data_IF_639867316681
#
_entry.id   IF_639867316681
#
_cell.length_a   1.000
_cell.length_b   1.000
_cell.length_c   1.000
_cell.angle_alpha   90.00
_cell.angle_beta   90.00
_cell.angle_gamma   90.00
#
_symmetry.space_group_name_H-M   'P 1'
#
loop_
_entity.id
_entity.type
_entity.pdbx_description
1 polymer ?
#
# COMPACT_ATOMS: atom_id res chain seq x y z
N UNK A 1 6.11 52.20 -16.83
CA UNK A 1 5.58 50.53 -17.77
C UNK A 1 7.11 50.20 -18.07
N UNK A 2 7.02 48.90 -17.38
CA UNK A 2 8.08 48.02 -17.32
C UNK A 2 8.35 46.44 -15.99
N UNK A 3 7.71 47.34 -15.23
CA UNK A 3 8.16 45.94 -13.93
C UNK A 3 6.99 45.52 -13.48
N UNK A 4 6.50 44.62 -14.33
CA UNK A 4 4.97 44.28 -13.97
C UNK A 4 4.84 43.14 -14.54
N UNK A 5 5.77 42.47 -15.75
CA UNK A 5 6.41 41.53 -16.51
C UNK A 5 6.99 40.42 -15.95
N UNK A 6 7.99 40.53 -15.32
CA UNK A 6 8.66 39.42 -14.73
C UNK A 6 8.11 38.87 -13.67
N UNK A 7 7.07 38.75 -13.12
CA UNK A 7 6.75 37.41 -12.26
C UNK A 7 5.49 36.87 -12.69
N UNK A 8 5.42 36.73 -14.27
CA UNK A 8 4.83 35.21 -15.38
C UNK A 8 5.22 33.91 -15.36
N UNK A 9 6.71 34.35 -14.89
CA UNK A 9 7.52 32.75 -15.64
C UNK A 9 8.74 32.23 -14.34
N UNK A 10 7.68 31.50 -13.73
CA UNK A 10 8.62 30.97 -12.59
C UNK A 10 7.87 30.02 -11.87
N UNK A 11 6.61 29.41 -12.70
CA UNK A 11 5.86 28.09 -12.43
C UNK A 11 5.89 27.26 -13.41
N UNK A 12 7.00 27.05 -13.76
CA UNK A 12 7.96 25.91 -14.53
C UNK A 12 8.50 24.27 -13.50
N UNK A 13 7.48 23.36 -13.49
CA UNK A 13 8.39 21.69 -13.37
C UNK A 13 8.39 21.29 -11.60
N UNK A 14 7.69 21.14 -11.13
CA UNK A 14 7.68 20.88 -10.19
C UNK A 14 6.72 18.99 -10.90
N UNK A 15 7.29 18.89 -11.97
CA UNK A 15 6.98 17.23 -12.38
C UNK A 15 7.58 16.66 -11.04
N UNK A 16 6.18 16.09 -10.26
CA UNK A 16 6.31 14.62 -9.73
C UNK A 16 7.04 13.69 -10.46
N UNK A 17 8.00 12.81 -10.37
CA UNK A 17 8.82 11.84 -11.35
C UNK A 17 7.12 10.46 -10.86
N UNK A 18 6.66 10.63 -11.40
CA UNK A 18 5.42 9.64 -11.32
C UNK A 18 6.67 8.14 -11.99
N UNK A 19 6.78 7.41 -10.94
CA UNK A 19 7.80 6.16 -11.79
C UNK A 19 7.06 5.01 -11.68
N UNK A 20 6.42 4.34 -12.69
CA UNK A 20 6.26 3.63 -13.74
C UNK A 20 6.96 2.35 -13.14
N UNK A 21 6.40 0.93 -12.94
CA UNK A 21 7.04 -0.23 -12.67
C UNK A 21 7.82 -0.52 -14.07
N UNK A 22 9.12 -0.83 -14.20
CA UNK A 22 9.45 -1.18 -15.51
C UNK A 22 9.19 -2.69 -15.75
N UNK A 23 8.72 -3.02 -17.20
CA UNK A 23 8.65 -4.50 -17.76
C UNK A 23 10.03 -5.22 -17.32
N UNK A 24 10.28 -6.12 -16.77
CA UNK A 24 11.72 -7.39 -16.46
C UNK A 24 11.38 -8.16 -17.69
N UNK A 25 12.39 -7.83 -17.81
CA UNK A 25 12.38 -8.51 -19.61
C UNK A 25 13.81 -8.91 -19.54
N UNK A 26 14.24 -10.15 -19.18
CA UNK A 26 15.45 -11.11 -19.55
C UNK A 26 15.37 -12.09 -19.41
N UNK A 27 16.02 -13.35 -20.01
CA UNK A 27 16.24 -14.90 -20.10
C UNK A 27 17.04 -15.34 -18.91
N UNK A 28 17.93 -14.26 -18.52
CA UNK A 28 19.05 -14.09 -17.16
C UNK A 28 18.81 -13.97 -16.01
N UNK A 29 18.27 -14.51 -14.99
CA UNK A 29 16.94 -15.20 -14.00
C UNK A 29 18.29 -13.96 -13.14
N UNK A 30 19.45 -13.67 -12.67
CA UNK A 30 20.07 -12.62 -12.17
C UNK A 30 19.36 -10.97 -12.67
N UNK A 31 19.48 -11.00 -13.83
CA UNK A 31 18.90 -9.69 -14.77
C UNK A 31 17.45 -9.34 -13.96
N UNK A 32 16.68 -10.37 -14.33
CA UNK A 32 15.28 -10.22 -13.80
C UNK A 32 15.29 -9.81 -11.93
N UNK A 33 16.46 -10.46 -11.42
CA UNK A 33 16.14 -9.95 -10.05
C UNK A 33 16.38 -8.49 -9.83
N UNK A 34 17.62 -8.33 -10.35
CA UNK A 34 17.75 -6.72 -9.99
C UNK A 34 16.69 -5.60 -10.67
N UNK A 35 15.96 -6.27 -11.71
CA UNK A 35 14.98 -5.28 -11.99
C UNK A 35 13.89 -5.50 -11.14
N UNK A 36 13.46 -6.20 -10.39
CA UNK A 36 12.76 -6.47 -9.59
C UNK A 36 13.05 -5.41 -8.44
N UNK A 37 14.47 -5.90 -7.95
CA UNK A 37 14.88 -5.09 -6.85
C UNK A 37 14.81 -3.41 -7.75
N UNK A 38 14.86 -2.89 -8.34
CA UNK A 38 14.85 -1.49 -9.16
C UNK A 38 13.34 -0.86 -9.01
N UNK A 39 12.55 -2.04 -9.11
CA UNK A 39 11.15 -1.54 -8.98
C UNK A 39 10.90 -1.52 -7.75
N UNK A 40 11.11 -1.76 -6.67
CA UNK A 40 10.65 -2.17 -5.02
C UNK A 40 11.51 -0.79 -4.89
N UNK A 41 12.63 -0.32 -5.53
CA UNK A 41 13.34 0.98 -4.91
C UNK A 41 12.14 1.89 -5.15
N UNK A 42 11.60 1.71 -6.20
CA UNK A 42 10.78 3.33 -6.98
C UNK A 42 9.85 3.46 -5.68
N UNK A 43 9.37 1.95 -5.70
CA UNK A 43 8.04 2.01 -4.80
C UNK A 43 8.38 2.26 -3.45
N UNK A 44 9.31 2.33 -2.73
CA UNK A 44 10.02 2.36 -1.39
C UNK A 44 10.07 4.16 -1.19
N UNK A 45 10.32 4.87 -1.70
CA UNK A 45 10.52 6.06 -2.57
C UNK A 45 9.54 6.30 -2.58
N UNK A 46 8.46 6.09 -3.49
CA UNK A 46 7.08 6.76 -3.47
C UNK A 46 6.06 6.51 -2.08
N UNK A 47 6.48 4.86 -1.26
CA UNK A 47 6.24 4.96 0.03
C UNK A 47 6.40 6.00 1.01
N UNK A 48 7.97 5.98 1.23
CA UNK A 48 8.40 7.11 2.50
C UNK A 48 7.90 8.54 2.10
N UNK A 49 7.87 9.33 0.89
CA UNK A 49 7.34 10.46 0.21
C UNK A 49 5.55 10.41 1.24
N UNK A 50 5.16 9.44 0.25
CA UNK A 50 3.38 9.44 0.95
C UNK A 50 3.44 9.58 2.49
N UNK A 51 3.83 8.61 3.50
CA UNK A 51 4.63 9.03 4.25
C UNK A 51 5.02 9.91 5.44
N UNK A 52 5.83 10.92 4.69
CA UNK A 52 6.17 12.23 4.76
C UNK A 52 4.82 13.37 4.62
N UNK A 53 3.70 12.65 3.66
CA UNK A 53 3.13 13.57 3.18
C UNK A 53 1.99 13.72 4.25
N UNK A 54 1.51 11.95 4.50
CA UNK A 54 0.53 11.88 5.85
C UNK A 54 1.01 12.69 6.87
N UNK A 55 2.31 12.07 7.39
CA UNK A 55 2.39 12.38 8.83
C UNK A 55 2.61 14.20 9.06
N UNK A 56 3.33 14.66 7.50
CA UNK A 56 3.16 16.69 8.01
C UNK A 56 1.50 16.90 8.27
N UNK A 57 0.55 16.62 7.83
CA UNK A 57 -0.31 16.59 8.16
C UNK A 57 -1.39 16.21 9.22
N UNK A 58 -0.95 15.31 10.21
CA UNK A 58 -1.63 14.82 11.44
C UNK A 58 -0.83 15.63 12.77
N UNK A 59 -1.38 15.43 13.98
CA UNK A 59 -1.36 15.99 14.92
C UNK A 59 -1.94 15.00 15.91
N UNK A 60 -1.32 15.26 17.02
CA UNK A 60 -2.11 14.31 18.50
C UNK A 60 -1.57 13.06 18.51
N UNK A 61 -3.04 12.18 18.76
CA UNK A 61 -2.87 11.16 18.63
C UNK A 61 -3.14 10.15 17.74
N UNK A 62 -3.68 11.11 16.12
CA UNK A 62 -3.87 10.10 15.14
C UNK A 62 -2.18 10.30 14.74
N UNK A 63 -1.28 11.24 14.71
CA UNK A 63 0.07 11.27 14.38
C UNK A 63 0.86 10.17 15.01
N UNK A 64 0.51 9.73 15.90
CA UNK A 64 0.91 8.06 16.82
C UNK A 64 0.42 7.12 16.82
N UNK A 65 -0.92 7.51 15.97
CA UNK A 65 -1.55 5.85 15.78
C UNK A 65 -0.78 5.57 14.05
N UNK A 66 -0.40 6.87 13.67
CA UNK A 66 0.05 6.61 12.27
C UNK A 66 1.47 5.88 12.30
N UNK A 67 2.58 6.33 13.35
CA UNK A 67 3.47 6.13 13.66
C UNK A 67 3.36 4.33 13.58
N UNK A 68 2.35 4.21 14.53
CA UNK A 68 2.63 2.54 15.23
C UNK A 68 1.99 1.40 14.10
N UNK A 69 0.77 1.89 13.60
CA UNK A 69 0.38 1.36 12.34
C UNK A 69 2.00 1.26 11.18
N UNK A 70 2.27 2.17 10.96
CA UNK A 70 4.01 2.27 9.98
C UNK A 70 4.49 1.41 10.68
N UNK A 71 5.26 1.15 11.76
CA UNK A 71 5.88 0.20 12.39
C UNK A 71 5.53 -1.15 12.32
N UNK A 72 4.19 -1.46 12.48
CA UNK A 72 3.49 -2.52 12.49
C UNK A 72 3.25 -3.55 10.80
N UNK A 73 3.33 -2.49 9.70
CA UNK A 73 3.55 -2.54 8.65
C UNK A 73 4.96 -2.72 7.96
N UNK A 74 5.88 -2.44 8.79
CA UNK A 74 7.06 -3.37 8.07
C UNK A 74 7.33 -4.41 8.94
N UNK A 75 7.20 -4.16 9.97
CA UNK A 75 7.57 -5.40 10.87
C UNK A 75 6.44 -7.18 9.32
N UNK A 76 5.58 -6.65 9.63
CA UNK A 76 4.33 -7.92 8.42
C UNK A 76 5.19 -7.54 6.93
N UNK A 77 5.80 -6.31 6.46
CA UNK A 77 6.24 -6.79 4.96
C UNK A 77 7.50 -7.31 5.59
N UNK A 78 8.35 -7.04 6.09
CA UNK A 78 9.64 -8.05 6.66
C UNK A 78 9.41 -9.41 6.62
N UNK A 79 8.56 -9.71 7.58
CA UNK A 79 8.02 -11.45 7.53
C UNK A 79 7.40 -12.01 6.59
N UNK A 80 6.57 -11.38 5.48
CA UNK A 80 5.79 -11.73 4.83
C UNK A 80 6.96 -12.06 3.76
N UNK A 81 7.59 -11.44 3.12
CA UNK A 81 8.45 -11.51 2.41
C UNK A 81 9.42 -12.48 2.20
N UNK A 82 9.81 -12.39 3.55
CA UNK A 82 11.14 -13.40 3.83
C UNK A 82 11.02 -14.40 4.10
N UNK A 83 9.99 -15.38 3.70
CA UNK A 83 9.60 -17.02 3.40
C UNK A 83 9.90 -17.81 2.89
N UNK A 84 9.86 -17.30 1.53
CA UNK A 84 10.83 -17.79 0.15
C UNK A 84 11.95 -18.15 0.08
N UNK A 85 12.46 -16.86 1.02
CA UNK A 85 14.02 -16.96 0.67
C UNK A 85 14.46 -17.43 1.54
N UNK A 86 14.12 -17.65 2.89
CA UNK A 86 14.83 -18.49 3.89
C UNK A 86 14.90 -19.66 3.99
N UNK A 87 14.21 -20.73 3.27
CA UNK A 87 14.23 -22.15 3.24
C UNK A 87 15.22 -22.62 2.61
N UNK A 88 15.19 -23.81 3.26
CA UNK A 88 16.66 -24.48 3.29
C UNK A 88 17.41 -25.02 2.31
N UNK A 89 16.78 -24.58 0.64
CA UNK A 89 17.15 -24.71 -0.69
C UNK A 89 16.48 -23.67 -1.35
N UNK A 90 16.57 -22.54 -1.77
CA UNK A 90 15.42 -21.86 -2.55
C UNK A 90 15.96 -21.99 -3.53
N UNK A 91 14.80 -21.88 -4.88
CA UNK A 91 14.78 -21.39 -6.07
C UNK A 91 15.87 -20.46 -6.93
N UNK A 92 16.32 -20.62 -7.92
CA UNK A 92 16.96 -19.48 -8.33
C UNK A 92 16.14 -17.97 -8.49
N UNK A 93 14.86 -18.23 -8.25
CA UNK A 93 13.47 -17.11 -8.78
C UNK A 93 13.30 -16.63 -7.19
N UNK A 94 13.79 -16.77 -5.50
CA UNK A 94 13.80 -16.69 -5.05
C UNK A 94 14.02 -15.10 -4.42
N UNK A 95 15.16 -14.78 -5.10
CA UNK A 95 15.12 -13.39 -5.00
C UNK A 95 14.59 -12.58 -5.49
N UNK A 96 13.62 -13.19 -6.80
CA UNK A 96 12.87 -12.18 -7.74
C UNK A 96 11.33 -12.23 -6.89
N UNK A 97 11.23 -13.39 -6.51
CA UNK A 97 9.95 -13.88 -5.71
C UNK A 97 9.80 -12.51 -4.72
N UNK A 98 10.75 -12.58 -3.58
CA UNK A 98 10.99 -11.67 -2.52
C UNK A 98 11.01 -10.11 -2.51
N UNK A 99 11.91 -9.78 -3.66
CA UNK A 99 11.72 -8.43 -4.42
C UNK A 99 10.29 -8.11 -5.04
N UNK A 100 9.77 -9.05 -5.47
CA UNK A 100 8.23 -8.71 -6.41
C UNK A 100 7.47 -8.73 -5.16
N UNK A 101 7.24 -8.88 -3.86
CA UNK A 101 6.65 -9.34 -3.13
C UNK A 101 6.36 -7.62 -2.14
N UNK A 102 8.25 -7.78 -1.50
CA UNK A 102 8.12 -6.08 -1.39
C UNK A 102 7.46 -5.00 -2.14
N UNK A 103 8.18 -5.20 -3.24
CA UNK A 103 7.33 -4.24 -4.24
C UNK A 103 5.64 -4.37 -4.41
N UNK A 104 4.89 -5.19 -4.03
CA UNK A 104 3.41 -5.38 -4.38
C UNK A 104 2.70 -5.10 -2.86
N UNK A 105 3.33 -5.31 -1.75
CA UNK A 105 3.03 -4.93 -0.18
C UNK A 105 3.46 -3.37 -0.06
N UNK A 106 4.26 -2.80 -0.40
CA UNK A 106 4.58 -1.36 -0.67
C UNK A 106 3.94 -0.48 -1.62
N UNK A 107 3.68 -0.84 -2.54
CA UNK A 107 2.03 -0.04 -3.58
C UNK A 107 1.07 -0.24 -2.95
N UNK A 108 0.75 -0.96 -2.09
CA UNK A 108 -0.36 -1.01 -1.70
C UNK A 108 -0.44 -0.34 -0.53
N UNK A 109 0.56 -0.37 0.53
CA UNK A 109 0.84 0.46 1.73
C UNK A 109 0.98 2.15 1.16
N UNK A 110 1.44 2.39 0.08
CA UNK A 110 1.22 3.49 -0.47
C UNK A 110 0.12 4.46 -0.93
N UNK A 111 -0.88 3.46 -1.58
CA UNK A 111 -2.25 4.03 -1.82
C UNK A 111 -3.16 4.18 -0.63
N UNK A 112 -2.80 3.09 0.32
CA UNK A 112 -3.06 2.84 1.82
C UNK A 112 -2.87 4.49 2.50
N UNK A 113 -1.77 4.80 2.42
CA UNK A 113 -1.14 6.26 2.95
C UNK A 113 -2.06 7.73 2.27
N UNK A 114 -1.86 7.12 0.28
CA UNK A 114 -2.60 8.62 0.06
C UNK A 114 -4.42 8.32 0.44
N UNK A 115 -4.86 7.61 0.63
CA UNK A 115 -6.38 7.59 1.01
C UNK A 115 -6.34 8.12 1.84
N UNK A 116 -5.50 7.65 3.26
CA UNK A 116 -5.65 8.30 4.89
C UNK A 116 -5.23 9.93 4.31
N UNK A 117 -4.52 10.23 3.50
CA UNK A 117 -4.21 11.57 3.41
C UNK A 117 -5.31 12.25 2.64
N UNK A 118 -5.65 11.85 1.64
CA UNK A 118 -6.95 12.69 1.33
C UNK A 118 -8.56 12.38 1.09
N UNK A 119 -8.58 10.90 1.65
CA UNK A 119 -9.77 10.32 1.24
C UNK A 119 -10.16 9.88 -0.16
N UNK A 120 -9.14 9.90 -0.88
CA UNK A 120 -9.65 9.41 -2.74
C UNK A 120 -9.05 8.18 -2.54
N UNK A 121 -9.44 7.19 -3.93
CA UNK A 121 -8.99 5.98 -3.81
C UNK A 121 -9.95 4.66 -3.33
N UNK A 122 -11.15 5.03 -2.65
CA UNK A 122 -11.66 4.18 -2.42
C UNK A 122 -12.82 3.42 -3.60
N UNK A 123 -12.80 3.95 -4.35
CA UNK A 123 -13.92 3.43 -5.51
C UNK A 123 -13.16 2.39 -6.10
N UNK A 124 -11.86 2.90 -6.15
CA UNK A 124 -10.93 1.21 -7.31
C UNK A 124 -11.92 -0.02 -6.01
N UNK A 125 -11.32 0.34 -4.54
CA UNK A 125 -11.91 -1.17 -4.24
C UNK A 125 -13.59 -1.54 -3.89
N UNK A 126 -14.03 -0.56 -4.22
CA UNK A 126 -15.64 -1.10 -4.01
C UNK A 126 -15.87 -1.41 -5.69
N UNK A 127 -15.59 -0.79 -6.70
CA UNK A 127 -15.83 -1.49 -8.14
C UNK A 127 -15.17 -3.03 -7.85
N UNK A 128 -14.05 -3.02 -7.40
CA UNK A 128 -13.58 -4.56 -7.59
C UNK A 128 -13.80 -5.39 -6.71
N UNK A 129 -15.12 -4.74 -5.69
CA UNK A 129 -15.66 -5.99 -4.49
C UNK A 129 -16.82 -5.92 -5.47
N UNK A 130 -17.46 -5.31 -6.47
CA UNK A 130 -18.94 -5.24 -7.06
C UNK A 130 -18.70 -5.95 -7.72
N UNK A 131 -17.54 -6.29 -8.68
CA UNK A 131 -17.33 -6.82 -9.50
C UNK A 131 -16.99 -8.71 -8.93
N UNK A 132 -16.27 -9.02 -7.92
CA UNK A 132 -16.23 -10.30 -7.32
C UNK A 132 -17.59 -10.50 -6.83
N UNK A 133 -18.07 -9.59 -6.53
CA UNK A 133 -19.96 -10.00 -5.74
C UNK A 133 -20.35 -10.58 -6.11
N UNK A 134 -20.35 -10.11 -7.59
CA UNK A 134 -21.22 -10.49 -8.84
C UNK A 134 -21.04 -12.10 -8.99
N UNK A 135 -19.93 -12.22 -8.82
CA UNK A 135 -19.62 -13.72 -9.53
C UNK A 135 -19.48 -14.89 -8.23
N UNK A 136 -19.36 -14.64 -6.67
CA UNK A 136 -19.21 -15.63 -5.81
C UNK A 136 -19.90 -14.67 -4.76
N UNK A 137 -21.09 -13.81 -4.64
CA UNK A 137 -21.86 -13.56 -3.84
C UNK A 137 -23.22 -12.93 -4.21
N UNK A 138 -23.36 -13.65 -5.63
CA UNK A 138 -24.55 -13.02 -6.26
C UNK A 138 -25.16 -11.60 -6.27
N UNK A 139 -23.87 -10.88 -6.44
CA UNK A 139 -23.76 -9.28 -6.65
C UNK A 139 -24.44 -8.89 -4.93
N UNK A 140 -24.05 -9.87 -4.07
CA UNK A 140 -24.18 -8.96 -2.47
C UNK A 140 -22.82 -8.90 -2.26
N UNK A 141 -22.93 -7.00 -2.17
CA UNK A 141 -21.62 -6.72 -2.09
C UNK A 141 -21.30 -6.54 -0.43
N UNK A 142 -22.48 -6.07 0.39
CA UNK A 142 -22.44 -6.34 1.87
C UNK A 142 -21.57 -7.72 2.49
N UNK A 143 -22.28 -8.99 1.74
CA UNK A 143 -21.95 -10.14 2.25
C UNK A 143 -20.27 -10.93 1.90
N UNK A 144 -19.79 -10.09 0.75
CA UNK A 144 -18.38 -10.00 0.36
C UNK A 144 -17.29 -9.31 1.12
N UNK A 145 -17.99 -7.66 1.46
CA UNK A 145 -17.08 -7.28 2.35
C UNK A 145 -16.99 -7.97 4.10
N UNK A 146 -18.00 -7.96 4.74
CA UNK A 146 -18.41 -8.85 5.76
C UNK A 146 -17.10 -10.03 5.68
N UNK A 147 -17.38 -11.21 4.88
CA UNK A 147 -16.33 -12.23 4.19
C UNK A 147 -14.99 -11.91 4.72
N UNK A 148 -14.37 -10.60 3.34
CA UNK A 148 -13.31 -10.18 3.87
C UNK A 148 -12.74 -9.64 5.29
N UNK A 149 -13.72 -9.05 5.94
CA UNK A 149 -13.59 -7.88 7.48
C UNK A 149 -13.16 -9.70 8.74
N UNK A 150 -14.19 -10.23 8.19
CA UNK A 150 -13.89 -11.44 9.06
C UNK A 150 -12.47 -11.83 8.65
N UNK A 151 -11.87 -12.54 7.88
CA UNK A 151 -10.78 -13.10 7.45
C UNK A 151 -9.73 -11.72 7.74
N UNK A 152 -9.98 -10.63 7.98
CA UNK A 152 -8.95 -9.47 8.61
C UNK A 152 -8.22 -10.05 9.87
N UNK A 153 -8.49 -10.76 10.74
CA UNK A 153 -7.88 -11.13 11.77
C UNK A 153 -8.08 -12.63 12.79
N UNK A 154 -7.71 -13.45 11.54
CA UNK A 154 -8.31 -14.67 11.72
C UNK A 154 -7.40 -15.43 12.41
N UNK A 155 -5.75 -14.70 11.20
CA UNK A 155 -4.62 -15.50 11.56
C UNK A 155 -4.22 -14.95 12.65
N UNK A 156 -3.05 -15.73 13.50
CA UNK A 156 -2.42 -15.12 14.22
C UNK A 156 -1.13 -14.10 14.07
N UNK A 157 -1.26 -13.88 13.05
CA UNK A 157 -0.26 -12.86 12.33
C UNK A 157 0.00 -11.22 13.55
N UNK A 158 0.29 -11.46 14.09
CA UNK A 158 0.65 -10.13 15.22
C UNK A 158 0.79 -9.14 15.00
N UNK A 159 1.73 -9.39 13.76
CA UNK A 159 1.91 -7.81 12.95
C UNK A 159 1.34 -7.25 12.16
N UNK A 160 0.65 -7.99 11.39
CA UNK A 160 -0.72 -7.72 10.31
C UNK A 160 -1.72 -7.37 11.29
N UNK A 161 -2.01 -8.53 12.18
CA UNK A 161 -3.43 -7.52 13.55
C UNK A 161 -3.16 -6.26 13.92
N UNK A 162 -1.84 -6.08 14.09
CA UNK A 162 -1.99 -4.45 14.60
C UNK A 162 -1.50 -3.60 13.23
N UNK A 163 -1.02 -3.98 12.49
CA UNK A 163 -1.01 -3.13 11.44
C UNK A 163 -2.58 -2.86 11.17
N UNK A 164 -3.29 -3.56 10.93
CA UNK A 164 -4.63 -3.15 10.20
C UNK A 164 -5.14 -2.54 11.30
N UNK A 165 -4.87 -2.95 12.56
CA UNK A 165 -5.61 -2.39 13.71
C UNK A 165 -5.45 -0.65 14.09
N UNK A 166 -4.69 -0.62 13.50
CA UNK A 166 -4.30 0.83 14.20
C UNK A 166 -4.27 1.94 12.98
N UNK A 167 -4.15 1.15 11.82
CA UNK A 167 -4.39 1.60 10.23
C UNK A 167 -6.02 2.34 9.95
N UNK A 168 -6.82 0.71 10.64
CA UNK A 168 -8.67 1.06 10.63
C UNK A 168 -8.88 2.40 11.58
N UNK A 169 -8.16 2.20 12.60
CA UNK A 169 -8.27 3.37 13.75
C UNK A 169 -8.46 4.66 13.53
N UNK A 170 -7.49 4.98 12.32
CA UNK A 170 -6.81 6.33 11.97
C UNK A 170 -7.76 6.04 10.56
N UNK A 171 -7.99 5.43 9.88
CA UNK A 171 -9.45 5.62 9.18
C UNK A 171 -10.87 6.12 9.24
N UNK A 172 -11.34 5.37 10.36
CA UNK A 172 -12.36 6.15 11.15
C UNK A 172 -12.28 7.54 11.91
N UNK A 173 -11.19 7.33 12.90
CA UNK A 173 -10.72 8.50 13.18
C UNK A 173 -10.81 10.22 12.06
N UNK A 174 -10.46 9.85 10.91
CA UNK A 174 -10.23 11.13 9.68
C UNK A 174 -11.51 11.37 8.95
N UNK A 175 -12.55 10.18 8.83
CA UNK A 175 -12.96 10.19 7.72
C UNK A 175 -14.61 8.98 8.05
N UNK A 176 -14.61 9.15 9.45
CA UNK A 176 -15.75 8.03 9.95
C UNK A 176 -15.43 6.98 8.98
N UNK A 177 -14.71 6.29 8.51
CA UNK A 177 -14.92 4.90 7.84
C UNK A 177 -15.53 3.94 8.77
N UNK A 178 -16.08 2.98 8.20
CA UNK A 178 -16.79 1.84 9.20
C UNK A 178 -15.22 0.63 9.58
N UNK A 179 -15.81 0.71 10.78
CA UNK A 179 -14.15 -0.51 10.71
C UNK A 179 -14.50 -1.65 9.80
N UNK A 180 -15.38 -2.24 9.46
CA UNK A 180 -15.36 -3.67 8.74
C UNK A 180 -14.86 -3.24 7.22
N UNK A 181 -15.49 -2.14 6.37
CA UNK A 181 -15.23 -1.11 5.17
C UNK A 181 -13.37 -1.63 5.36
N UNK A 182 -12.83 -0.60 6.33
CA UNK A 182 -11.49 -0.51 6.10
C UNK A 182 -10.42 -1.80 6.36
N UNK A 183 -11.39 -3.03 7.15
CA UNK A 183 -10.53 -3.92 7.28
C UNK A 183 -10.71 -5.45 6.46
N UNK A 184 -12.27 -4.69 5.88
CA UNK A 184 -12.17 -5.88 4.03
C UNK A 184 -11.44 -5.26 3.03
N UNK A 185 -11.05 -3.83 3.15
CA UNK A 185 -9.95 -3.08 2.14
C UNK A 185 -8.66 -3.93 2.31
N UNK A 186 -8.57 -3.82 3.69
CA UNK A 186 -7.01 -4.26 3.60
C UNK A 186 -6.47 -5.58 3.32
N UNK A 187 -7.84 -6.27 3.66
CA UNK A 187 -7.89 -7.85 3.43
C UNK A 187 -7.73 -8.23 1.86
N UNK A 188 -8.49 -7.27 1.18
CA UNK A 188 -8.59 -7.53 0.33
C UNK A 188 -7.13 -7.26 -0.83
N UNK A 189 -6.49 -6.75 -0.29
CA UNK A 189 -4.82 -5.91 -0.78
C UNK A 189 -4.06 -6.68 0.18
N UNK A 190 -4.33 -7.53 0.47
CA UNK A 190 -3.35 -8.48 1.71
C UNK A 190 -2.54 -9.36 0.22
N UNK A 191 -1.67 -9.47 0.78
CA UNK A 191 -0.33 -10.37 -0.29
C UNK A 191 -0.10 -11.87 0.40
#
# INVERSE_FOLDING_TARGET
>A
MTMRIFMLFALWVFSSLAGASTLCTSKITRELETCARSNFEVSDRQLNSAYKMLASRLQGGDAQTLLKAQRAWLAYEEKTCQGAYDVTSPGEESGIDKWTCLDGITKNRTRELQYLESGTGLDDFFYAVDVVAKYYESGNRGRFIDKLAARALVDDEQDWNSYVTENCKLAASRFSEEKKDCMARQTFYRY
#
